data_IF_984523253216
#
_entry.id   IF_984523253216
#
_cell.length_a   1.000
_cell.length_b   1.000
_cell.length_c   1.000
_cell.angle_alpha   90.00
_cell.angle_beta   90.00
_cell.angle_gamma   90.00
#
_symmetry.space_group_name_H-M   'P 1'
#
loop_
_entity.id
_entity.type
_entity.pdbx_description
1 polymer ?
#
# COMPACT_ATOMS: atom_id res chain seq x y z
N UNK A 1 4.97 8.66 1.60
CA UNK A 1 4.14 7.45 2.66
C UNK A 1 4.52 7.50 3.78
N UNK A 2 4.36 7.76 4.84
CA UNK A 2 4.44 7.09 5.60
C UNK A 2 3.82 6.09 6.95
N UNK A 3 4.42 5.67 7.84
CA UNK A 3 3.86 4.75 8.35
C UNK A 3 4.91 4.66 10.12
N UNK A 4 4.28 4.20 10.78
CA UNK A 4 5.20 3.23 12.22
C UNK A 4 4.57 2.54 12.72
N UNK A 5 4.59 0.90 12.01
CA UNK A 5 4.25 0.35 12.72
C UNK A 5 5.54 -0.64 12.77
N UNK A 6 5.32 -1.92 14.27
CA UNK A 6 6.47 -2.78 13.89
C UNK A 6 5.60 -3.93 14.07
N UNK A 7 6.13 -4.68 13.09
CA UNK A 7 5.36 -5.94 12.84
C UNK A 7 6.51 -7.19 13.65
N UNK A 8 5.49 -7.88 14.17
CA UNK A 8 6.61 -8.52 15.08
C UNK A 8 6.48 -10.10 14.77
N UNK A 9 5.10 -10.26 14.07
CA UNK A 9 4.92 -11.70 13.04
C UNK A 9 4.84 -11.37 11.49
N UNK A 10 5.51 -12.09 11.13
CA UNK A 10 5.32 -11.61 10.01
C UNK A 10 4.32 -12.56 8.80
N UNK A 11 4.04 -13.59 9.39
CA UNK A 11 2.91 -14.42 8.71
C UNK A 11 1.53 -14.22 8.87
N UNK A 12 0.94 -13.30 10.07
CA UNK A 12 -0.55 -12.85 10.29
C UNK A 12 -1.21 -11.53 9.31
N UNK A 13 -1.82 -11.80 9.05
CA UNK A 13 -2.48 -10.52 8.68
C UNK A 13 -2.16 -9.01 9.36
N UNK A 14 -2.00 -7.71 8.89
CA UNK A 14 -2.38 -6.64 9.58
C UNK A 14 -2.79 -5.75 9.22
N UNK A 15 -3.37 -4.67 10.12
CA UNK A 15 -4.40 -3.71 9.77
C UNK A 15 -2.66 -2.47 9.40
N UNK A 16 -2.72 -2.34 8.40
CA UNK A 16 -2.00 -1.18 8.08
C UNK A 16 -2.76 0.23 7.71
N UNK A 17 -2.59 1.47 7.76
CA UNK A 17 -2.56 2.43 7.37
C UNK A 17 -1.26 3.45 6.50
N UNK A 18 -1.48 3.78 5.13
CA UNK A 18 -0.35 4.41 4.17
C UNK A 18 -1.02 6.26 4.29
N UNK A 19 -0.29 6.68 4.57
CA UNK A 19 -0.15 8.43 4.36
C UNK A 19 0.57 8.95 3.66
N UNK A 20 -0.48 9.67 2.52
CA UNK A 20 0.66 10.77 1.94
C UNK A 20 0.99 11.86 2.60
N UNK A 21 2.25 12.14 2.95
CA UNK A 21 2.54 13.49 3.37
C UNK A 21 2.64 14.51 2.50
N UNK A 22 2.24 15.52 2.82
CA UNK A 22 2.35 17.15 2.02
C UNK A 22 1.62 16.92 0.92
N UNK A 23 0.81 15.71 0.38
CA UNK A 23 0.28 16.05 -0.54
C UNK A 23 -1.79 16.03 -0.48
N UNK A 24 -1.70 17.15 0.14
CA UNK A 24 -3.39 16.42 0.30
C UNK A 24 -4.26 16.32 -0.36
N UNK A 25 -4.99 15.96 -0.25
CA UNK A 25 -6.46 14.97 -1.48
C UNK A 25 -5.83 14.29 -2.42
N UNK A 26 -4.70 13.33 -2.87
CA UNK A 26 -4.37 13.13 -3.58
C UNK A 26 -5.17 12.27 -4.12
N UNK A 27 -5.68 11.14 -3.14
CA UNK A 27 -6.34 9.96 -3.98
C UNK A 27 -8.00 10.92 -4.16
N UNK A 28 -8.16 11.92 -4.30
CA UNK A 28 -9.61 12.71 -4.35
C UNK A 28 -9.88 12.28 -6.15
N UNK A 29 -8.44 12.80 -7.05
CA UNK A 29 -8.93 11.76 -8.65
C UNK A 29 -8.35 10.52 -8.84
N UNK A 30 -9.32 9.96 -9.53
CA UNK A 30 -9.62 8.67 -9.61
C UNK A 30 -8.27 8.38 -11.05
N UNK A 31 -7.67 9.15 -11.24
CA UNK A 31 -6.23 8.43 -11.88
C UNK A 31 -4.96 8.20 -10.82
N UNK A 32 -5.06 8.69 -9.23
CA UNK A 32 -4.41 8.34 -8.37
C UNK A 32 -4.52 7.03 -7.59
N UNK A 33 -6.04 7.18 -7.50
CA UNK A 33 -6.81 5.80 -7.01
C UNK A 33 -6.57 5.08 -7.84
N UNK A 34 -6.66 4.70 -9.29
CA UNK A 34 -6.50 3.76 -10.18
C UNK A 34 -4.95 3.43 -9.96
N UNK A 35 -4.07 3.68 -9.67
CA UNK A 35 -2.81 3.67 -9.66
C UNK A 35 -2.75 2.88 -8.35
N UNK A 36 -3.68 3.22 -7.27
CA UNK A 36 -3.39 2.38 -5.99
C UNK A 36 -4.22 1.06 -6.15
N UNK A 37 -4.81 0.64 -7.09
CA UNK A 37 -5.19 -0.37 -7.20
C UNK A 37 -4.33 -1.69 -7.96
N UNK A 38 -3.60 -0.56 -9.37
CA UNK A 38 -2.75 -1.69 -10.43
C UNK A 38 -1.52 -1.74 -9.17
N UNK A 39 -1.27 -0.88 -8.34
CA UNK A 39 -0.18 -1.36 -7.24
C UNK A 39 -0.64 -2.42 -6.26
N UNK A 40 -1.98 -2.52 -6.29
CA UNK A 40 -2.02 -4.01 -5.24
C UNK A 40 -2.12 -5.27 -5.89
N UNK A 41 -2.49 -4.98 -7.57
CA UNK A 41 -2.63 -6.29 -8.28
C UNK A 41 -0.96 -6.62 -8.74
N UNK A 42 -0.36 -5.28 -9.04
CA UNK A 42 1.19 -6.08 -8.98
C UNK A 42 1.95 -6.60 -7.72
N UNK A 43 1.52 -6.46 -6.53
CA UNK A 43 2.09 -6.84 -5.26
C UNK A 43 1.19 -7.78 -5.06
N UNK A 44 0.25 -8.40 -5.56
CA UNK A 44 -0.26 -9.66 -5.31
C UNK A 44 0.20 -10.73 -6.35
N UNK A 45 0.27 -10.64 -7.63
CA UNK A 45 0.88 -11.46 -8.71
C UNK A 45 2.53 -10.98 -8.08
N UNK A 46 2.75 -10.72 -8.01
CA UNK A 46 4.75 -10.22 -7.98
C UNK A 46 5.36 -9.97 -6.93
N UNK A 47 4.76 -10.38 -5.56
CA UNK A 47 5.10 -9.85 -4.22
C UNK A 47 4.25 -10.66 -3.21
N UNK A 48 3.71 -11.77 -3.38
CA UNK A 48 2.99 -12.09 -2.97
C UNK A 48 2.28 -11.90 -1.69
N UNK A 49 1.97 -10.89 -1.90
CA UNK A 49 0.80 -10.00 -1.03
C UNK A 49 -0.74 -10.79 -1.17
N UNK A 50 -1.07 -10.89 -0.08
CA UNK A 50 -2.68 -11.44 0.05
C UNK A 50 -3.32 -10.19 0.42
N UNK A 51 -4.25 -9.86 -0.15
CA UNK A 51 -4.95 -8.42 0.24
C UNK A 51 -6.48 -8.82 0.31
N UNK A 52 -6.60 -8.81 2.36
CA UNK A 52 -7.80 -8.67 2.50
C UNK A 52 -9.25 -7.76 1.96
N UNK A 53 -8.77 -6.57 2.67
CA UNK A 53 -9.49 -5.75 2.39
C UNK A 53 -8.73 -3.71 2.38
N UNK A 54 -9.53 -3.28 1.76
CA UNK A 54 -8.85 -1.98 2.02
C UNK A 54 -10.09 -1.09 1.39
N UNK A 55 -9.80 0.15 1.49
CA UNK A 55 -10.34 1.37 1.51
C UNK A 55 -9.11 2.62 1.42
N UNK A 56 -9.93 3.58 0.49
CA UNK A 56 -8.99 4.65 -0.01
C UNK A 56 -9.36 5.81 0.06
N UNK A 57 -9.33 7.15 0.60
CA UNK A 57 -9.15 7.99 1.43
C UNK A 57 -8.82 9.04 0.75
N UNK A 58 -8.74 10.05 1.07
CA UNK A 58 -8.53 11.43 -0.02
C UNK A 58 -7.39 11.57 0.00
N UNK A 59 -6.35 11.22 1.33
CA UNK A 59 -5.00 11.33 1.28
C UNK A 59 -4.40 9.35 2.49
N UNK A 60 -4.93 9.19 2.71
CA UNK A 60 -4.41 7.82 3.25
C UNK A 60 -5.09 6.80 2.42
N UNK A 61 -4.61 5.17 2.94
CA UNK A 61 -5.20 4.51 2.30
C UNK A 61 -5.34 3.01 3.66
N UNK A 62 -6.46 2.27 4.26
CA UNK A 62 -6.59 1.82 5.25
C UNK A 62 -6.56 0.16 4.31
N UNK A 63 -5.83 -0.81 5.08
CA UNK A 63 -5.53 -1.88 4.02
C UNK A 63 -5.45 -2.91 5.46
N UNK A 64 -6.17 -4.36 4.96
CA UNK A 64 -5.66 -5.72 5.78
C UNK A 64 -4.59 -6.75 4.63
N UNK A 65 -3.44 -6.26 4.95
CA UNK A 65 -2.51 -7.64 4.28
C UNK A 65 -2.08 -8.43 4.97
N UNK A 66 -1.13 -9.54 4.22
CA UNK A 66 -0.60 -10.56 4.79
C UNK A 66 0.78 -10.66 3.45
N UNK A 67 1.14 -11.51 3.92
CA UNK A 67 2.22 -12.19 2.91
C UNK A 67 2.49 -13.51 2.79
N UNK A 68 2.34 -13.68 1.86
CA UNK A 68 2.45 -15.51 1.56
C UNK A 68 3.30 -16.19 1.86
N UNK A 69 4.74 -15.52 1.95
CA UNK A 69 5.74 -15.95 2.29
C UNK A 69 6.49 -15.36 3.35
N UNK A 70 5.76 -14.89 4.42
CA UNK A 70 6.09 -14.45 5.71
C UNK A 70 7.03 -13.09 5.89
N UNK A 71 7.13 -12.50 4.70
CA UNK A 71 7.83 -11.65 4.59
C UNK A 71 7.18 -10.10 4.35
N UNK A 72 6.33 -10.00 5.22
CA UNK A 72 5.46 -8.58 5.47
C UNK A 72 6.27 -7.48 5.70
N UNK A 73 7.04 -7.16 6.28
CA UNK A 73 8.14 -6.21 6.36
C UNK A 73 8.38 -5.65 4.83
N UNK A 74 9.04 -6.47 4.15
CA UNK A 74 9.75 -6.56 3.11
C UNK A 74 8.81 -6.20 2.13
N UNK A 75 7.17 -6.72 2.17
CA UNK A 75 6.33 -6.40 0.84
C UNK A 75 5.56 -5.30 1.32
N UNK A 76 5.44 -4.56 2.74
CA UNK A 76 5.18 -3.03 3.02
C UNK A 76 6.03 -2.26 2.13
N UNK A 77 7.36 -2.03 2.21
CA UNK A 77 8.75 -1.55 1.98
C UNK A 77 8.04 -1.42 0.30
N UNK A 78 8.38 -2.51 -0.42
CA UNK A 78 8.36 -2.87 -1.72
C UNK A 78 6.79 -1.96 -2.44
N UNK A 79 6.23 -2.15 -1.53
CA UNK A 79 4.24 -1.40 -2.28
C UNK A 79 4.28 -0.22 -1.41
N UNK A 80 4.86 0.77 -0.84
CA UNK A 80 5.22 1.81 -0.41
C UNK A 80 6.23 2.64 -1.74
N UNK A 81 6.95 2.18 -1.98
CA UNK A 81 8.22 2.16 -2.69
C UNK A 81 7.75 2.32 -4.34
N UNK A 82 7.26 0.90 -4.73
CA UNK A 82 6.14 1.11 -5.80
C UNK A 82 5.25 2.15 -6.31
N UNK A 83 4.49 2.05 -5.60
CA UNK A 83 3.35 3.09 -5.18
C UNK A 83 3.36 4.28 -5.15
N UNK A 84 4.42 5.18 -4.64
CA UNK A 84 4.99 6.19 -4.32
C UNK A 84 5.86 6.74 -6.20
N UNK A 85 6.48 5.82 -6.45
CA UNK A 85 6.63 6.02 -7.73
C UNK A 85 5.79 6.07 -9.03
N UNK A 86 4.79 4.89 -9.05
CA UNK A 86 3.75 4.98 -9.83
C UNK A 86 3.08 6.54 -9.97
N UNK A 87 2.55 7.23 -8.59
CA UNK A 87 2.20 8.46 -8.35
C UNK A 87 2.81 9.49 -8.92
N UNK A 88 4.28 9.37 -8.47
CA UNK A 88 5.15 10.56 -9.02
C UNK A 88 5.16 10.24 -10.79
N UNK A 89 4.95 9.19 -11.14
CA UNK A 89 5.12 9.59 -12.75
C UNK A 89 3.34 9.81 -13.40
N UNK A 90 3.06 9.98 -12.97
CA UNK A 90 1.60 10.58 -13.29
C UNK A 90 1.34 12.01 -12.64
N UNK A 91 2.14 12.50 -12.32
CA UNK A 91 2.21 14.08 -11.89
C UNK A 91 3.02 14.76 -12.98
#
# INVERSE_FOLDING_TARGET
MKEGYVIRDQTLPHFLTATVVDWVDVFSRKIYRDCIVECFEYCIKNKGMILHSYVIMSNHIHMIIQSNDGKLSDLIRDFKKFTSKTILDKI
#
